data_IF_117388699555
#
_entry.id   IF_117388699555
#
_cell.length_a   1.000
_cell.length_b   1.000
_cell.length_c   1.000
_cell.angle_alpha   90.00
_cell.angle_beta   90.00
_cell.angle_gamma   90.00
#
_symmetry.space_group_name_H-M   'P 1'
#
loop_
_entity.id
_entity.type
_entity.pdbx_description
1 polymer ?
#
# COMPACT_ATOMS: atom_id res chain seq x y z
N UNK A 1 -15.41 17.71 -5.34
CA UNK A 1 -15.46 16.42 -4.58
C UNK A 1 -15.76 16.17 -3.57
N UNK A 2 -16.41 15.35 -2.30
CA UNK A 2 -15.68 15.60 -1.24
C UNK A 2 -14.41 14.49 -0.81
N UNK A 3 -13.36 15.19 -0.04
CA UNK A 3 -12.38 14.26 0.38
C UNK A 3 -12.56 12.56 0.22
N UNK A 4 -11.89 11.89 -0.07
CA UNK A 4 -11.61 10.79 -0.51
C UNK A 4 -10.33 9.66 0.15
N UNK A 5 -10.76 8.54 1.00
CA UNK A 5 -9.51 7.67 1.87
C UNK A 5 -9.86 6.93 1.05
N UNK A 6 -8.93 6.86 -0.21
CA UNK A 6 -8.05 5.82 -1.40
C UNK A 6 -7.60 4.77 -0.93
N UNK A 7 -7.61 3.32 0.23
CA UNK A 7 -6.83 2.26 0.39
C UNK A 7 -6.34 1.58 -0.72
N UNK A 8 -4.99 1.22 -0.74
CA UNK A 8 -4.24 0.40 -1.72
C UNK A 8 -4.06 -0.93 -0.69
N UNK A 9 -4.10 -1.81 -1.54
CA UNK A 9 -3.99 -2.74 -1.47
C UNK A 9 -3.57 -4.32 -2.61
N UNK A 10 -2.93 -5.40 -2.33
CA UNK A 10 -2.65 -6.65 -2.61
C UNK A 10 -1.31 -6.73 -2.75
N UNK A 11 -0.75 -8.46 -3.04
CA UNK A 11 0.40 -9.12 -2.64
C UNK A 11 1.75 -7.94 -2.50
N UNK A 12 2.90 -8.56 -1.97
CA UNK A 12 4.12 -7.62 -2.42
C UNK A 12 4.46 -7.91 -3.56
N UNK A 13 5.26 -6.53 -4.20
CA UNK A 13 5.78 -6.49 -5.68
C UNK A 13 4.71 -6.55 -6.57
N UNK A 14 3.28 -6.02 -6.38
CA UNK A 14 2.12 -5.80 -7.24
C UNK A 14 2.48 -4.62 -7.75
N UNK A 15 3.17 -3.58 -7.13
CA UNK A 15 3.16 -2.14 -7.45
C UNK A 15 2.56 -1.09 -7.11
N UNK A 16 1.65 -1.49 -5.86
CA UNK A 16 1.18 -0.74 -4.78
C UNK A 16 1.69 1.04 -4.76
N UNK A 17 3.12 0.86 -4.43
CA UNK A 17 3.74 2.11 -4.10
C UNK A 17 3.95 2.78 -5.36
N UNK A 18 4.65 2.22 -6.60
CA UNK A 18 4.34 3.52 -7.58
C UNK A 18 2.86 3.85 -8.13
N UNK A 19 1.70 2.91 -7.98
CA UNK A 19 0.31 3.05 -8.20
C UNK A 19 -0.49 4.20 -7.38
N UNK A 20 0.30 4.26 -6.19
CA UNK A 20 -0.38 5.25 -4.68
C UNK A 20 0.49 6.50 -5.43
N UNK A 21 1.71 6.87 -5.64
CA UNK A 21 1.94 8.19 -6.29
C UNK A 21 1.46 8.70 -6.98
N UNK A 22 0.79 7.86 -8.19
CA UNK A 22 0.47 8.19 -9.59
C UNK A 22 -1.03 8.38 -9.36
N UNK A 23 -1.55 7.60 -8.27
CA UNK A 23 -2.86 8.19 -7.60
C UNK A 23 -2.93 9.32 -7.22
N UNK A 24 -2.17 9.63 -6.09
CA UNK A 24 -1.75 10.66 -5.80
C UNK A 24 -2.27 11.92 -6.12
N UNK A 25 -0.85 11.88 -7.14
CA UNK A 25 -0.79 13.54 -7.87
C UNK A 25 -2.00 13.35 -9.28
N UNK A 26 -2.39 12.35 -9.58
CA UNK A 26 -3.92 12.51 -10.29
C UNK A 26 -4.77 13.04 -9.46
N UNK A 27 -5.25 12.47 -8.72
CA UNK A 27 -6.11 13.28 -7.60
C UNK A 27 -6.04 14.16 -6.68
N UNK A 28 -4.50 14.98 -6.98
CA UNK A 28 -4.59 15.75 -6.00
C UNK A 28 -4.73 15.74 -4.23
N UNK A 29 -4.04 14.45 -4.35
CA UNK A 29 -4.08 14.19 -2.70
C UNK A 29 -2.78 13.73 -2.19
N UNK A 30 -2.94 13.06 -0.58
CA UNK A 30 -1.92 13.30 -0.04
C UNK A 30 -1.62 11.93 -0.02
N UNK A 31 -0.24 11.26 -0.23
CA UNK A 31 -0.27 9.84 -0.03
C UNK A 31 0.90 9.48 1.53
N UNK A 32 0.57 8.32 1.91
CA UNK A 32 0.98 7.59 2.77
C UNK A 32 1.48 6.29 2.35
N UNK A 33 2.63 6.25 2.21
CA UNK A 33 3.26 4.80 2.13
C UNK A 33 4.18 4.36 3.59
N UNK A 34 4.03 3.17 4.04
CA UNK A 34 3.92 2.76 5.43
C UNK A 34 5.57 2.09 5.49
N UNK A 35 5.96 1.70 4.31
CA UNK A 35 7.17 1.01 4.20
C UNK A 35 8.43 2.34 3.79
N UNK A 36 7.98 3.55 2.95
CA UNK A 36 8.76 4.74 3.31
C UNK A 36 8.78 5.22 4.56
N UNK A 37 7.81 5.61 5.18
CA UNK A 37 8.04 5.87 6.17
C UNK A 37 9.23 4.95 6.87
N UNK A 38 8.58 4.00 6.91
CA UNK A 38 9.64 3.11 8.06
C UNK A 38 11.07 3.12 7.96
N UNK A 39 11.49 3.30 6.34
CA UNK A 39 12.68 3.03 5.64
C UNK A 39 13.47 4.35 6.25
N UNK A 40 12.77 5.81 6.50
CA UNK A 40 13.14 6.49 6.35
C UNK A 40 13.28 7.23 8.10
N UNK A 41 12.09 6.50 8.57
CA UNK A 41 12.61 7.18 9.86
C UNK A 41 13.64 6.37 11.12
N UNK A 42 13.61 5.03 10.35
CA UNK A 42 13.77 4.02 10.95
C UNK A 42 15.92 2.99 10.53
N UNK A 43 15.22 3.62 9.23
CA UNK A 43 16.58 2.82 8.23
C UNK A 43 18.03 3.46 9.17
N UNK A 44 18.30 4.87 8.83
CA UNK A 44 18.97 5.19 10.00
C UNK A 44 19.82 4.58 11.19
N UNK A 45 19.29 3.64 11.68
CA UNK A 45 19.23 3.19 13.02
C UNK A 45 19.68 1.91 12.96
N UNK A 46 19.32 1.18 12.09
CA UNK A 46 19.43 -0.21 11.07
C UNK A 46 21.11 -0.29 11.70
N UNK A 47 21.57 -1.05 12.77
CA UNK A 47 22.94 -1.62 12.89
C UNK A 47 23.62 -3.19 12.34
N UNK A 48 22.58 -3.55 11.91
CA UNK A 48 22.80 -4.95 11.50
C UNK A 48 21.70 -5.77 11.04
N UNK A 49 21.32 -6.93 10.82
CA UNK A 49 20.03 -7.81 10.32
C UNK A 49 18.77 -7.11 11.23
N UNK A 50 17.92 -7.21 9.87
CA UNK A 50 16.90 -6.49 10.86
C UNK A 50 15.94 -7.67 11.93
N UNK A 51 15.90 -7.71 12.82
CA UNK A 51 15.05 -7.87 14.36
C UNK A 51 13.49 -7.72 13.39
N UNK A 52 13.06 -9.06 13.37
CA UNK A 52 11.55 -8.77 13.01
C UNK A 52 10.31 -8.16 13.85
N UNK A 53 10.69 -8.67 15.24
CA UNK A 53 9.77 -8.18 16.27
C UNK A 53 10.24 -6.27 16.45
N UNK A 54 11.70 -5.70 16.20
CA UNK A 54 11.96 -4.26 16.53
C UNK A 54 11.19 -3.49 15.03
N UNK A 55 11.39 -4.24 13.70
CA UNK A 55 10.38 -3.34 12.94
C UNK A 55 8.91 -3.86 12.47
N UNK A 56 8.33 -4.66 13.34
CA UNK A 56 6.98 -4.40 13.41
C UNK A 56 6.53 -3.83 14.18
N UNK A 57 7.40 -3.49 15.83
CA UNK A 57 6.82 -2.77 16.48
C UNK A 57 7.02 -1.18 15.86
N UNK A 58 7.70 -0.80 15.40
CA UNK A 58 7.97 0.08 14.75
C UNK A 58 7.31 0.44 13.81
N UNK A 59 6.68 -0.37 13.09
CA UNK A 59 5.83 0.09 11.78
C UNK A 59 4.38 0.24 12.29
N UNK A 60 3.80 -0.45 12.97
CA UNK A 60 2.76 0.01 13.80
C UNK A 60 2.63 0.95 14.49
N UNK A 61 3.65 1.97 15.23
CA UNK A 61 3.90 2.93 15.73
C UNK A 61 3.78 4.39 14.43
N UNK A 62 4.32 3.98 13.44
CA UNK A 62 4.64 4.22 12.40
C UNK A 62 2.77 4.37 11.74
N UNK A 63 2.27 3.32 11.50
CA UNK A 63 1.11 2.93 10.86
C UNK A 63 0.13 3.97 11.98
N UNK A 64 0.15 3.90 12.83
CA UNK A 64 -0.51 4.97 13.92
C UNK A 64 -0.69 6.25 13.50
N UNK A 65 0.56 6.96 13.63
CA UNK A 65 0.27 8.30 12.89
C UNK A 65 0.17 8.92 11.38
N UNK A 66 0.69 7.27 10.90
CA UNK A 66 -0.15 7.92 9.25
C UNK A 66 -1.80 8.15 9.57
N UNK A 67 -2.67 6.86 10.15
CA UNK A 67 -3.56 6.62 10.56
C UNK A 67 -4.72 8.79 11.11
N UNK A 68 -3.85 8.59 12.13
CA UNK A 68 -3.92 10.19 13.15
C UNK A 68 -3.78 11.47 11.60
N UNK A 69 -2.73 11.26 11.05
CA UNK A 69 -2.50 12.53 10.07
C UNK A 69 -3.42 12.24 8.85
N UNK A 70 -3.41 11.35 8.53
CA UNK A 70 -4.77 11.22 7.29
C UNK A 70 -6.54 11.35 7.58
N UNK A 71 -6.76 10.79 8.87
CA UNK A 71 -7.88 11.89 9.30
C UNK A 71 -7.93 13.18 9.12
N UNK A 72 -6.60 13.88 9.89
CA UNK A 72 -6.52 14.99 9.76
C UNK A 72 -6.41 15.75 8.14
N UNK A 73 -5.87 15.47 7.55
CA UNK A 73 -6.10 15.25 6.30
C UNK A 73 -7.14 15.33 5.19
N UNK A 74 -7.93 14.50 5.75
CA UNK A 74 -9.34 14.36 5.37
C UNK A 74 -10.05 15.49 5.40
N UNK A 75 -10.48 15.63 7.18
CA UNK A 75 -11.29 16.44 7.87
C UNK A 75 -10.69 17.64 7.03
N UNK A 76 -9.62 18.47 6.70
CA UNK A 76 -9.03 19.56 5.66
C UNK A 76 -9.35 19.45 4.17
N UNK A 77 -10.21 18.89 4.38
CA UNK A 77 -10.87 18.64 2.58
C UNK A 77 -9.99 18.28 1.50
N UNK A 78 -9.17 17.55 1.88
CA UNK A 78 -8.17 16.98 0.93
C UNK A 78 -7.99 15.45 0.80
N UNK A 79 -8.21 14.77 -0.17
CA UNK A 79 -7.90 13.11 -0.72
C UNK A 79 -6.64 12.55 0.30
N UNK A 80 -6.83 11.65 0.57
CA UNK A 80 -5.42 10.54 1.04
C UNK A 80 -5.84 8.70 0.46
N UNK A 81 -4.10 9.05 0.37
CA UNK A 81 -4.04 7.61 -0.40
C UNK A 81 -3.15 6.81 0.52
N UNK A 82 -3.62 5.60 0.80
CA UNK A 82 -2.97 4.86 1.85
C UNK A 82 -2.26 3.92 1.62
N UNK A 83 -1.04 3.24 1.57
CA UNK A 83 -0.18 1.69 1.14
C UNK A 83 0.28 1.45 2.29
N UNK A 84 -0.61 0.53 2.91
CA UNK A 84 -0.49 0.79 4.51
C UNK A 84 -0.26 -0.97 4.50
N UNK A 85 -0.18 -1.94 3.19
CA UNK A 85 0.30 -3.40 3.76
C UNK A 85 -1.16 -3.96 4.40
N UNK A 86 -2.53 -3.86 3.59
CA UNK A 86 -3.66 -4.63 3.43
C UNK A 86 -3.44 -5.74 3.39
N UNK A 87 -2.84 -6.73 3.70
CA UNK A 87 -2.39 -8.06 3.21
C UNK A 87 -3.32 -9.17 3.79
N UNK A 88 -3.79 -8.95 4.63
CA UNK A 88 -4.49 -10.40 5.26
C UNK A 88 -6.04 -9.54 5.75
N UNK A 89 -6.90 -10.69 4.96
CA UNK A 89 -8.48 -10.40 4.87
C UNK A 89 -8.43 -9.71 6.81
N UNK A 90 -7.86 -9.58 7.75
CA UNK A 90 -8.46 -9.10 8.84
C UNK A 90 -7.56 -7.58 8.81
N UNK A 91 -6.73 -7.87 8.32
CA UNK A 91 -6.23 -5.91 8.19
C UNK A 91 -7.44 -5.31 7.33
N UNK A 92 -7.61 -5.56 6.43
CA UNK A 92 -8.88 -5.18 5.67
C UNK A 92 -9.98 -5.06 6.34
N UNK A 93 -10.44 -5.70 6.95
CA UNK A 93 -12.07 -5.63 7.76
C UNK A 93 -11.21 -4.63 9.07
N UNK A 94 -10.46 -4.83 9.42
CA UNK A 94 -10.17 -3.55 10.18
C UNK A 94 -10.08 -1.91 9.77
N UNK A 95 -9.47 -1.84 8.63
CA UNK A 95 -9.57 -0.64 7.92
C UNK A 95 -10.84 -0.58 7.77
N UNK A 96 -11.57 -1.59 7.22
CA UNK A 96 -13.44 -1.09 6.90
C UNK A 96 -14.19 -0.52 8.69
N UNK A 97 -13.84 -0.84 9.25
CA UNK A 97 -14.86 -0.98 10.97
C UNK A 97 -14.27 0.35 11.11
N UNK A 98 -12.88 0.74 10.83
CA UNK A 98 -12.42 1.98 11.53
C UNK A 98 -13.13 3.47 10.52
N UNK A 99 -13.36 2.71 8.91
CA UNK A 99 -13.93 3.61 8.17
C UNK A 99 -15.60 4.11 8.65
N UNK A 100 -16.16 2.69 8.84
CA UNK A 100 -17.76 2.72 9.01
C UNK A 100 -17.81 3.75 10.18
N UNK A 101 -17.08 3.29 11.36
CA UNK A 101 -17.19 4.05 13.14
C UNK A 101 -17.17 6.03 12.86
N UNK A 102 -16.12 6.11 11.71
CA UNK A 102 -15.82 7.60 11.47
C UNK A 102 -16.65 8.14 9.91
N UNK A 103 -17.45 7.23 9.56
CA UNK A 103 -18.53 7.69 8.75
C UNK A 103 -17.44 8.31 7.27
N UNK A 104 -16.11 7.93 6.74
CA UNK A 104 -15.36 8.24 5.80
C UNK A 104 -15.25 7.52 4.41
N UNK A 105 -15.54 8.31 3.64
CA UNK A 105 -15.42 8.34 2.59
C UNK A 105 -14.27 7.53 2.05
N UNK A 106 -14.68 5.53 1.89
CA UNK A 106 -13.57 5.01 0.99
C UNK A 106 -14.32 4.14 -0.15
N UNK A 107 -12.25 4.67 -0.42
CA UNK A 107 -12.59 4.32 -2.20
C UNK A 107 -11.12 2.71 -1.88
N UNK A 108 -11.76 1.50 -2.42
CA UNK A 108 -10.61 0.59 -2.38
C UNK A 108 -9.60 0.25 -3.75
N UNK A 109 -8.51 0.33 -3.83
CA UNK A 109 -7.87 0.12 -5.09
C UNK A 109 -6.81 -1.48 -4.93
N UNK A 110 -7.41 -2.51 -5.37
CA UNK A 110 -6.62 -3.89 -5.44
C UNK A 110 -5.82 -3.95 -6.98
N UNK A 111 -4.64 -3.91 -6.09
CA UNK A 111 -2.94 -3.77 -7.12
C UNK A 111 -2.83 -5.48 -7.10
N UNK A 112 -2.62 -5.49 -8.70
CA UNK A 112 -1.95 -7.30 -8.39
C UNK A 112 -1.32 -7.56 -9.86
N UNK A 113 -0.65 -8.50 -9.77
CA UNK A 113 0.60 -8.92 -11.04
C UNK A 113 0.21 -10.17 -10.59
N UNK A 114 1.02 -11.14 -11.82
CA UNK A 114 0.91 -12.72 -11.61
C UNK A 114 2.45 -12.88 -10.76
N UNK A 115 2.49 -14.05 -9.93
CA UNK A 115 3.37 -14.51 -8.97
C UNK A 115 4.85 -14.24 -9.58
N UNK A 116 4.64 -14.87 -10.72
CA UNK A 116 6.35 -14.59 -11.52
C UNK A 116 7.07 -13.40 -12.00
N UNK A 117 6.18 -12.20 -12.32
CA UNK A 117 6.03 -11.20 -12.93
C UNK A 117 6.72 -10.76 -11.16
N UNK A 118 5.83 -10.52 -10.03
CA UNK A 118 6.09 -10.28 -8.87
C UNK A 118 7.67 -10.47 -8.17
N UNK A 119 8.28 -11.66 -8.56
CA UNK A 119 9.41 -12.27 -8.49
C UNK A 119 10.36 -11.90 -9.01
N UNK A 120 9.92 -11.53 -10.26
CA UNK A 120 10.92 -10.57 -11.36
C UNK A 120 11.49 -9.14 -10.65
N UNK A 121 10.06 -8.78 -10.44
CA UNK A 121 10.22 -7.27 -9.66
C UNK A 121 11.32 -6.62 -8.77
N UNK A 122 11.04 -7.89 -7.26
CA UNK A 122 11.58 -8.26 -6.39
C UNK A 122 13.28 -8.76 -6.52
N UNK A 123 13.74 -9.42 -7.79
CA UNK A 123 15.31 -9.62 -8.32
C UNK A 123 15.89 -7.98 -8.93
N UNK A 124 15.23 -7.62 -9.68
CA UNK A 124 15.36 -6.28 -10.41
C UNK A 124 15.51 -5.14 -9.12
N UNK A 125 14.55 -4.97 -9.12
CA UNK A 125 14.74 -3.88 -7.50
C UNK A 125 15.85 -3.99 -6.31
N UNK A 126 16.30 -5.23 -5.95
CA UNK A 126 17.00 -5.90 -5.07
C UNK A 126 18.95 -5.00 -5.71
N UNK A 127 18.28 -5.22 -7.11
CA UNK A 127 19.83 -4.86 -7.90
C UNK A 127 19.56 -3.21 -8.39
N UNK A 128 18.66 -2.77 -8.76
CA UNK A 128 18.95 -1.80 -9.24
C UNK A 128 18.91 -0.41 -8.21
N UNK A 129 18.25 -0.84 -7.13
CA UNK A 129 17.87 0.17 -5.66
C UNK A 129 17.70 1.46 -6.24
N UNK A 130 16.47 1.50 -7.09
CA UNK A 130 15.78 2.59 -7.41
C UNK A 130 14.68 3.57 -6.56
N UNK A 131 13.82 4.61 -6.61
CA UNK A 131 13.43 5.49 -6.04
C UNK A 131 12.27 4.72 -4.80
N UNK A 132 11.67 3.54 -5.27
CA UNK A 132 11.00 2.82 -4.52
C UNK A 132 11.69 1.87 -3.64
N UNK A 133 13.00 1.75 -3.87
CA UNK A 133 13.37 0.58 -3.24
C UNK A 133 14.02 1.19 -1.41
N UNK A 134 13.35 0.28 -0.36
CA UNK A 134 12.98 0.51 0.78
C UNK A 134 14.12 -0.24 1.29
N UNK A 135 13.93 -1.67 1.22
CA UNK A 135 14.98 -2.33 1.90
C UNK A 135 15.05 -3.99 1.20
N UNK A 136 15.86 -4.35 1.30
CA UNK A 136 16.42 -5.77 0.59
C UNK A 136 14.97 -6.75 0.70
N UNK A 137 14.50 -7.39 -0.33
CA UNK A 137 13.69 -8.43 -0.17
C UNK A 137 13.94 -9.61 -0.93
N UNK A 138 14.89 -10.57 0.21
CA UNK A 138 15.05 -11.95 0.26
C UNK A 138 14.07 -12.93 -0.55
N UNK A 139 14.39 -13.96 -1.28
CA UNK A 139 13.70 -14.58 -1.81
C UNK A 139 12.97 -15.35 -0.44
N UNK A 140 13.61 -15.96 0.44
CA UNK A 140 12.89 -16.60 1.59
C UNK A 140 11.98 -15.01 2.09
N UNK A 141 11.91 -14.33 2.78
CA UNK A 141 11.28 -13.05 2.79
C UNK A 141 9.87 -12.81 1.88
N UNK A 142 10.05 -12.94 0.25
CA UNK A 142 9.33 -13.27 -0.38
C UNK A 142 8.16 -13.91 -0.57
N UNK A 143 8.76 -15.31 0.06
CA UNK A 143 8.10 -16.59 0.21
C UNK A 143 7.11 -16.42 1.84
N UNK A 144 7.62 -15.70 2.25
CA UNK A 144 6.95 -15.74 3.49
C UNK A 144 5.72 -14.93 3.58
N UNK A 145 6.23 -13.26 2.88
CA UNK A 145 5.18 -13.02 2.31
C UNK A 145 4.10 -13.02 1.80
N UNK A 146 4.23 -13.99 0.45
CA UNK A 146 3.34 -14.75 -0.23
C UNK A 146 2.57 -15.68 0.84
N UNK A 147 3.24 -16.73 1.51
CA UNK A 147 2.61 -16.84 2.49
C UNK A 147 1.09 -16.59 3.65
N UNK A 148 1.99 -15.27 3.87
CA UNK A 148 0.45 -14.33 4.87
C UNK A 148 -0.36 -13.57 4.48
N UNK A 149 -0.11 -13.51 2.89
CA UNK A 149 -1.22 -13.30 2.00
C UNK A 149 -2.25 -14.01 1.89
N UNK A 150 -3.25 -13.30 1.94
CA UNK A 150 -4.67 -13.66 1.74
C UNK A 150 -5.28 -12.90 0.69
N UNK A 151 -5.99 -13.46 -0.76
CA UNK A 151 -6.10 -13.13 -1.72
C UNK A 151 -7.35 -12.60 -0.85
N UNK A 152 -8.28 -11.40 -2.23
CA UNK A 152 -9.57 -10.78 -1.57
C UNK A 152 -9.99 -11.83 -2.59
N UNK A 153 -11.53 -11.86 -1.65
CA UNK A 153 -12.67 -12.29 -1.92
C UNK A 153 -13.31 -12.11 -2.64
N UNK A 154 -14.50 -12.09 -3.57
CA UNK A 154 -15.47 -11.29 -4.74
C UNK A 154 -16.10 -10.09 -3.88
N UNK A 155 -16.64 -10.43 -2.40
CA UNK A 155 -16.99 -9.53 -2.05
C UNK A 155 -16.52 -8.04 -1.94
N UNK A 156 -15.05 -8.57 -1.59
CA UNK A 156 -14.34 -7.37 -1.07
C UNK A 156 -13.56 -6.37 -2.51
N UNK A 157 -14.38 -7.42 -3.38
CA UNK A 157 -13.63 -6.59 -4.92
C UNK A 157 -14.82 -5.95 -5.21
N UNK A 158 -15.82 -6.32 -4.58
CA UNK A 158 -17.18 -4.98 -4.66
C UNK A 158 -17.12 -3.44 -5.12
N UNK A 159 -16.94 -2.74 -5.75
CA UNK A 159 -17.23 -1.39 -5.68
C UNK A 159 -15.54 -0.84 -5.59
N UNK A 160 -14.24 -1.88 -5.79
CA UNK A 160 -12.66 -1.80 -5.74
C UNK A 160 -12.56 -1.46 -6.90
N UNK A 161 -11.61 -0.58 -7.15
CA UNK A 161 -10.40 -0.21 -7.98
C UNK A 161 -9.79 -1.05 -8.52
N UNK A 162 -9.67 -2.07 -9.69
CA UNK A 162 -9.00 -3.04 -10.20
C UNK A 162 -7.50 -2.38 -10.87
N UNK A 163 -6.64 -2.79 -10.77
CA UNK A 163 -5.90 -2.51 -11.10
C UNK A 163 -4.82 -3.35 -11.48
N UNK A 164 -4.21 -4.16 -12.82
CA UNK A 164 -3.35 -4.74 -13.05
C UNK A 164 -1.88 -4.34 -13.66
N UNK A 165 -1.05 -4.51 -12.90
CA UNK A 165 0.17 -3.57 -13.11
C UNK A 165 0.70 -5.13 -13.85
N UNK A 166 1.62 -4.43 -15.28
CA UNK A 166 1.94 -5.31 -16.27
C UNK A 166 0.97 -4.62 -17.68
N UNK A 167 0.04 -4.19 -18.02
CA UNK A 167 -0.70 -3.42 -18.87
C UNK A 167 -1.34 -1.96 -18.63
N UNK A 168 0.20 -1.25 -18.81
CA UNK A 168 -0.36 0.55 -19.18
C UNK A 168 -1.21 0.27 -20.53
N UNK A 169 -1.92 0.48 -20.48
CA UNK A 169 -3.40 0.62 -21.16
C UNK A 169 -4.22 1.37 -20.39
N UNK A 170 -4.26 2.66 -20.30
CA UNK A 170 -5.12 3.77 -19.43
C UNK A 170 -5.72 3.94 -20.31
N UNK A 171 -7.36 2.87 -20.55
CA UNK A 171 -8.51 3.40 -21.20
C UNK A 171 -8.89 4.88 -20.54
N UNK A 172 -8.98 5.79 -21.54
CA UNK A 172 -9.60 6.83 -21.27
C UNK A 172 -11.14 7.02 -20.77
N UNK A 173 -11.61 7.61 -19.82
CA UNK A 173 -12.70 7.76 -19.12
C UNK A 173 -13.38 8.42 -20.29
N UNK A 174 -14.71 7.69 -21.18
CA UNK A 174 -15.52 8.15 -22.14
C UNK A 174 -16.14 9.25 -21.36
N UNK A 175 -16.08 10.56 -21.86
CA UNK A 175 -16.81 11.42 -21.34
C UNK A 175 -17.63 11.19 -22.32
N UNK A 176 -19.19 11.72 -21.58
CA UNK A 176 -20.68 11.55 -22.42
C UNK A 176 -21.37 12.85 -21.20
#
# INVERSE_FOLDING_TARGET
LPATLNVIFGPCAAGKTTYAHALARRENAVAFVLDEWGARLFGPDLRGPIEFAWMLERLARCNALIWSTAEAVLAAGTSVVLDTGAMRRADRERIRQIVEAKNLPLQWHFVDAPQAVRRARVADRNTAKGETFVMEVTPEMFEMLEAIYEPPVPAELEGAVLSASGNETAAPLATD
#
